data_IF_961078873416
#
_entry.id   IF_961078873416
#
_cell.length_a   1.000
_cell.length_b   1.000
_cell.length_c   1.000
_cell.angle_alpha   90.00
_cell.angle_beta   90.00
_cell.angle_gamma   90.00
#
_symmetry.space_group_name_H-M   'P 1'
#
loop_
_entity.id
_entity.type
_entity.pdbx_description
1 polymer ?
2 non-polymer ?
3 water ?
#
# COMPACT_ATOMS: atom_id res chain seq x y z
N UNK A 3 10.15 12.34 2.06
CA UNK A 3 9.02 13.28 2.18
C UNK A 3 8.51 13.74 0.79
N UNK A 4 9.32 14.43 0.00
CA UNK A 4 9.05 14.66 -1.45
C UNK A 4 9.32 13.34 -2.16
N UNK A 5 10.32 12.60 -1.69
CA UNK A 5 10.70 11.29 -2.24
C UNK A 5 9.55 10.29 -2.07
N UNK A 6 8.77 10.40 -0.99
CA UNK A 6 7.61 9.49 -0.74
C UNK A 6 6.50 9.89 -1.70
N UNK A 7 6.31 11.20 -1.89
CA UNK A 7 5.39 11.79 -2.88
C UNK A 7 5.60 11.19 -4.26
N UNK A 8 6.82 11.28 -4.80
CA UNK A 8 7.14 10.82 -6.19
C UNK A 8 6.92 9.31 -6.32
N UNK A 9 7.29 8.55 -5.29
CA UNK A 9 7.10 7.07 -5.27
C UNK A 9 5.61 6.76 -5.36
N UNK A 10 4.78 7.43 -4.56
CA UNK A 10 3.30 7.23 -4.53
C UNK A 10 2.72 7.56 -5.91
N UNK A 11 3.19 8.65 -6.50
CA UNK A 11 2.80 9.05 -7.90
C UNK A 11 3.20 7.94 -8.89
N UNK A 12 4.41 7.40 -8.81
CA UNK A 12 4.84 6.37 -9.80
C UNK A 12 4.03 5.08 -9.53
N UNK A 13 3.78 4.73 -8.26
CA UNK A 13 2.98 3.55 -7.84
C UNK A 13 1.64 3.58 -8.60
N UNK A 14 0.93 4.70 -8.42
CA UNK A 14 -0.46 4.87 -8.92
C UNK A 14 -0.42 4.80 -10.45
N UNK A 15 0.56 5.41 -11.09
CA UNK A 15 0.69 5.45 -12.56
C UNK A 15 0.90 4.02 -13.09
N UNK A 16 1.77 3.22 -12.48
CA UNK A 16 2.03 1.82 -12.91
C UNK A 16 0.77 0.96 -12.71
N UNK A 17 0.15 1.00 -11.54
CA UNK A 17 -1.07 0.18 -11.24
C UNK A 17 -2.19 0.51 -12.23
N UNK A 18 -2.36 1.79 -12.52
CA UNK A 18 -3.42 2.29 -13.44
C UNK A 18 -3.09 1.86 -14.86
N UNK A 19 -1.81 1.80 -15.22
CA UNK A 19 -1.35 1.43 -16.58
C UNK A 19 -1.47 -0.08 -16.83
N UNK A 20 -1.65 -0.92 -15.80
CA UNK A 20 -1.73 -2.40 -16.02
C UNK A 20 -3.20 -2.79 -16.19
N UNK A 21 -3.52 -3.45 -17.30
CA UNK A 21 -4.92 -3.76 -17.70
C UNK A 21 -5.39 -4.98 -16.90
N UNK A 22 -4.48 -5.93 -16.63
CA UNK A 22 -4.77 -7.14 -15.82
C UNK A 22 -5.03 -6.71 -14.36
N UNK A 23 -5.68 -7.57 -13.59
CA UNK A 23 -5.83 -7.38 -12.15
C UNK A 23 -4.51 -7.66 -11.47
N UNK A 24 -4.16 -6.79 -10.53
CA UNK A 24 -2.93 -6.92 -9.71
C UNK A 24 -3.33 -6.96 -8.25
N UNK A 25 -2.81 -7.96 -7.53
CA UNK A 25 -2.85 -8.04 -6.05
C UNK A 25 -1.44 -8.38 -5.60
N UNK A 26 -0.84 -7.58 -4.72
CA UNK A 26 0.45 -7.88 -4.04
C UNK A 26 0.19 -8.10 -2.56
N UNK A 27 0.90 -9.07 -1.98
CA UNK A 27 0.95 -9.34 -0.53
C UNK A 27 2.38 -9.14 -0.03
N UNK A 28 2.49 -8.90 1.28
CA UNK A 28 3.74 -8.90 2.05
C UNK A 28 3.98 -10.32 2.55
N UNK A 29 5.05 -10.50 3.31
CA UNK A 29 5.51 -11.82 3.82
C UNK A 29 4.40 -12.43 4.67
N UNK A 30 3.59 -11.64 5.35
CA UNK A 30 2.58 -12.24 6.26
C UNK A 30 1.30 -12.50 5.48
N UNK A 31 1.20 -12.19 4.19
CA UNK A 31 -0.04 -12.53 3.49
C UNK A 31 -1.04 -11.38 3.47
N UNK A 32 -0.68 -10.22 3.98
CA UNK A 32 -1.49 -8.98 3.92
C UNK A 32 -1.41 -8.35 2.53
N UNK A 33 -2.55 -7.96 1.98
CA UNK A 33 -2.64 -7.24 0.68
C UNK A 33 -2.04 -5.83 0.89
N UNK A 34 -1.05 -5.45 0.11
CA UNK A 34 -0.37 -4.14 0.24
C UNK A 34 -0.51 -3.32 -1.04
N UNK A 36 -3.11 -3.09 -4.81
CA UNK A 36 -4.18 -3.63 -5.61
C UNK A 36 -4.53 -2.55 -6.66
N UNK A 37 -4.86 -2.92 -7.89
CA UNK A 37 -5.21 -1.91 -8.92
C UNK A 37 -6.72 -1.92 -9.11
N UNK A 38 -7.24 -1.04 -9.97
CA UNK A 38 -8.71 -0.90 -10.14
C UNK A 38 -9.30 -2.19 -10.73
N UNK A 39 -8.66 -2.82 -11.72
CA UNK A 39 -9.15 -4.07 -12.39
C UNK A 39 -9.32 -5.18 -11.36
N UNK A 40 -8.40 -5.34 -10.40
CA UNK A 40 -8.52 -6.35 -9.33
C UNK A 40 -9.71 -6.00 -8.42
N UNK A 41 -9.89 -4.73 -8.07
CA UNK A 41 -11.03 -4.34 -7.17
C UNK A 41 -12.34 -4.72 -7.86
N UNK A 42 -12.46 -4.43 -9.17
CA UNK A 42 -13.65 -4.81 -9.97
C UNK A 42 -13.82 -6.33 -9.86
N UNK A 43 -12.75 -7.10 -10.14
CA UNK A 43 -12.81 -8.58 -10.07
C UNK A 43 -13.35 -9.00 -8.70
N UNK A 44 -12.93 -8.35 -7.62
CA UNK A 44 -13.22 -8.80 -6.23
C UNK A 44 -14.58 -8.27 -5.76
N UNK A 45 -15.19 -7.35 -6.52
CA UNK A 45 -16.48 -6.72 -6.19
C UNK A 45 -16.34 -5.54 -5.23
N UNK A 46 -15.24 -4.79 -5.25
CA UNK A 46 -15.04 -3.60 -4.38
C UNK A 46 -14.88 -2.36 -5.24
N UNK A 47 -15.22 -1.21 -4.67
CA UNK A 47 -15.21 0.12 -5.33
C UNK A 47 -13.83 0.77 -5.16
N UNK A 48 -13.16 0.56 -4.03
CA UNK A 48 -11.85 1.20 -3.77
C UNK A 48 -11.09 0.39 -2.71
N UNK A 49 -9.93 0.90 -2.32
CA UNK A 49 -8.85 0.22 -1.55
C UNK A 49 -9.29 -0.01 -0.10
N UNK A 50 -10.20 0.83 0.42
CA UNK A 50 -10.70 0.73 1.82
C UNK A 50 -11.30 -0.67 1.99
N UNK A 51 -10.93 -1.32 3.10
CA UNK A 51 -11.29 -2.70 3.48
C UNK A 51 -10.65 -3.77 2.58
N UNK A 52 -9.76 -3.42 1.67
CA UNK A 52 -9.10 -4.42 0.78
C UNK A 52 -7.60 -4.45 1.11
N UNK A 53 -6.93 -3.32 0.98
CA UNK A 53 -5.57 -3.15 1.53
C UNK A 53 -5.62 -3.50 3.02
N UNK A 54 -4.57 -4.12 3.53
CA UNK A 54 -4.49 -4.38 4.97
C UNK A 54 -5.33 -5.57 5.42
N UNK A 55 -5.93 -6.32 4.49
CA UNK A 55 -6.64 -7.58 4.80
C UNK A 55 -5.76 -8.79 4.47
N UNK A 56 -5.83 -9.89 5.23
CA UNK A 56 -5.25 -11.16 4.78
C UNK A 56 -5.87 -11.62 3.44
N UNK A 57 -4.99 -12.04 2.53
CA UNK A 57 -5.36 -12.41 1.15
C UNK A 57 -6.42 -13.51 1.21
N UNK A 58 -6.29 -14.47 2.12
CA UNK A 58 -7.25 -15.62 2.21
C UNK A 58 -8.63 -15.14 2.70
N UNK A 59 -8.77 -13.95 3.30
CA UNK A 59 -10.13 -13.42 3.61
C UNK A 59 -10.86 -13.18 2.29
N UNK A 60 -10.25 -12.45 1.35
CA UNK A 60 -10.94 -12.09 0.11
C UNK A 60 -10.78 -13.16 -0.95
N UNK A 61 -9.69 -13.93 -0.96
CA UNK A 61 -9.44 -14.99 -1.99
C UNK A 61 -9.04 -16.26 -1.26
N UNK A 62 -10.03 -17.05 -0.76
CA UNK A 62 -9.72 -18.23 0.06
C UNK A 62 -8.89 -19.32 -0.63
N UNK A 63 -8.95 -19.39 -1.95
CA UNK A 63 -8.22 -20.42 -2.73
C UNK A 63 -6.90 -19.83 -3.26
N UNK A 64 -6.45 -18.65 -2.82
CA UNK A 64 -5.26 -17.97 -3.41
C UNK A 64 -4.06 -18.87 -3.13
N UNK A 65 -3.14 -19.02 -4.09
CA UNK A 65 -1.84 -19.70 -3.84
C UNK A 65 -0.71 -18.69 -3.56
N UNK A 66 -1.03 -17.41 -3.39
CA UNK A 66 0.03 -16.39 -3.19
C UNK A 66 0.81 -16.75 -1.92
N UNK A 67 0.18 -17.25 -0.83
CA UNK A 67 0.97 -17.60 0.35
C UNK A 67 1.94 -18.79 0.12
N UNK A 68 1.60 -19.72 -0.77
CA UNK A 68 2.50 -20.81 -1.21
C UNK A 68 3.69 -20.22 -1.98
N UNK A 69 3.51 -19.13 -2.73
CA UNK A 69 4.63 -18.45 -3.46
C UNK A 69 5.59 -17.79 -2.45
N UNK A 70 5.07 -17.30 -1.33
CA UNK A 70 5.90 -16.77 -0.22
C UNK A 70 6.65 -17.93 0.42
N UNK A 71 5.98 -19.03 0.72
CA UNK A 71 6.59 -20.14 1.49
C UNK A 71 7.72 -20.79 0.67
N UNK A 72 7.53 -20.98 -0.64
CA UNK A 72 8.44 -21.78 -1.51
C UNK A 72 9.42 -20.91 -2.31
N UNK A 73 9.08 -19.65 -2.59
CA UNK A 73 9.83 -18.82 -3.53
C UNK A 73 9.57 -19.23 -4.97
N UNK A 74 8.56 -20.06 -5.27
CA UNK A 74 8.37 -20.62 -6.63
C UNK A 74 7.24 -19.89 -7.35
N UNK A 75 7.56 -19.31 -8.50
CA UNK A 75 6.57 -18.73 -9.45
C UNK A 75 5.61 -19.85 -9.87
N UNK A 76 4.38 -19.49 -10.26
CA UNK A 76 3.35 -20.41 -10.82
C UNK A 76 2.64 -19.67 -11.94
N UNK A 77 2.48 -20.28 -13.11
CA UNK A 77 1.93 -19.59 -14.32
C UNK A 77 0.65 -20.31 -14.76
N UNK A 78 -0.22 -19.62 -15.50
CA UNK A 78 -1.34 -20.25 -16.26
C UNK A 78 -2.21 -21.08 -15.30
N UNK A 79 -2.48 -20.59 -14.09
CA UNK A 79 -3.42 -21.23 -13.14
C UNK A 79 -4.82 -20.66 -13.39
N UNK A 80 -5.76 -21.50 -13.82
CA UNK A 80 -7.18 -21.13 -13.94
C UNK A 80 -7.78 -21.06 -12.55
N UNK A 82 -11.56 -19.41 -10.30
CA UNK A 82 -12.82 -18.69 -10.36
C UNK A 82 -12.78 -17.57 -9.33
N UNK A 83 -13.10 -16.35 -9.75
CA UNK A 83 -13.24 -15.19 -8.83
C UNK A 83 -14.60 -14.56 -9.13
N UNK A 84 -15.53 -14.61 -8.17
CA UNK A 84 -16.90 -14.05 -8.28
C UNK A 84 -17.61 -14.47 -9.55
N UNK A 85 -17.72 -15.77 -9.79
CA UNK A 85 -18.39 -16.36 -10.96
C UNK A 85 -17.63 -16.15 -12.27
N UNK A 86 -16.43 -15.57 -12.27
CA UNK A 86 -15.64 -15.35 -13.52
C UNK A 86 -14.41 -16.24 -13.47
N UNK A 87 -14.12 -16.95 -14.55
CA UNK A 87 -12.89 -17.76 -14.70
C UNK A 87 -11.79 -16.82 -15.14
N UNK A 88 -10.69 -16.78 -14.40
CA UNK A 88 -9.54 -15.90 -14.73
C UNK A 88 -8.31 -16.79 -14.78
N UNK A 89 -7.23 -16.26 -15.34
CA UNK A 89 -5.94 -16.98 -15.39
C UNK A 89 -4.97 -16.20 -14.51
N UNK A 90 -4.35 -16.87 -13.53
CA UNK A 90 -3.45 -16.27 -12.55
C UNK A 90 -2.00 -16.62 -12.89
N UNK A 91 -1.14 -15.61 -12.91
CA UNK A 91 0.34 -15.73 -12.84
C UNK A 91 0.78 -15.23 -11.47
N UNK A 92 1.58 -15.99 -10.74
CA UNK A 92 2.02 -15.61 -9.37
C UNK A 92 3.54 -15.64 -9.30
N UNK A 93 4.18 -14.51 -8.95
CA UNK A 93 5.66 -14.43 -8.90
C UNK A 93 6.09 -13.90 -7.52
N UNK A 94 7.19 -14.45 -6.97
CA UNK A 94 7.79 -13.89 -5.77
C UNK A 94 8.47 -12.55 -6.07
N UNK A 95 8.49 -11.69 -5.05
CA UNK A 95 9.23 -10.41 -5.02
C UNK A 95 10.37 -10.61 -4.04
N UNK A 96 11.59 -10.29 -4.45
CA UNK A 96 12.81 -10.41 -3.61
C UNK A 96 13.41 -9.03 -3.35
N UNK A 97 14.08 -8.83 -2.20
CA UNK A 97 14.88 -7.61 -1.93
C UNK A 97 16.24 -7.78 -2.63
N UNK A 98 17.10 -6.75 -2.56
CA UNK A 98 18.44 -6.71 -3.19
C UNK A 98 19.26 -7.94 -2.77
N UNK A 99 19.11 -8.37 -1.50
CA UNK A 99 19.85 -9.52 -0.89
C UNK A 99 19.29 -10.86 -1.34
N UNK A 100 18.16 -10.91 -2.06
CA UNK A 100 17.52 -12.16 -2.55
C UNK A 100 16.50 -12.77 -1.60
N UNK A 101 16.17 -12.14 -0.47
CA UNK A 101 15.06 -12.60 0.41
C UNK A 101 13.68 -12.32 -0.25
N UNK A 102 12.77 -13.28 -0.26
CA UNK A 102 11.36 -13.08 -0.71
C UNK A 102 10.66 -12.12 0.28
N UNK A 103 10.23 -10.94 -0.18
CA UNK A 103 9.57 -9.93 0.72
C UNK A 103 8.08 -9.76 0.36
N UNK A 104 7.66 -10.40 -0.71
CA UNK A 104 6.23 -10.46 -1.07
C UNK A 104 6.01 -11.23 -2.34
N UNK A 105 4.83 -11.11 -2.89
CA UNK A 105 4.42 -11.89 -4.06
C UNK A 105 3.34 -11.08 -4.76
N UNK A 106 3.21 -11.29 -6.05
CA UNK A 106 2.20 -10.59 -6.89
C UNK A 106 1.44 -11.66 -7.63
N UNK A 107 0.13 -11.49 -7.71
CA UNK A 107 -0.76 -12.21 -8.65
C UNK A 107 -1.13 -11.21 -9.73
N UNK A 108 -1.13 -11.69 -10.98
CA UNK A 108 -1.73 -11.06 -12.17
C UNK A 108 -2.91 -11.93 -12.58
N UNK A 109 -4.09 -11.36 -12.75
CA UNK A 109 -5.32 -12.06 -13.23
C UNK A 109 -5.71 -11.48 -14.59
N UNK A 110 -5.93 -12.34 -15.59
CA UNK A 110 -6.47 -11.97 -16.93
C UNK A 110 -7.69 -12.85 -17.24
N UNK A 111 -8.59 -12.32 -18.06
CA UNK A 111 -9.90 -12.90 -18.45
C UNK A 111 -9.71 -13.85 -19.62
N UNK B 3 4.13 -5.70 -14.27
CA UNK B 3 4.23 -7.11 -13.87
C UNK B 3 5.57 -7.41 -13.17
N UNK B 4 6.66 -7.58 -13.95
CA UNK B 4 8.06 -7.45 -13.45
C UNK B 4 8.22 -6.04 -12.87
N UNK B 5 7.60 -5.04 -13.53
CA UNK B 5 7.64 -3.60 -13.13
C UNK B 5 7.14 -3.47 -11.69
N UNK B 6 6.09 -4.22 -11.34
CA UNK B 6 5.42 -4.14 -10.00
C UNK B 6 6.39 -4.71 -8.97
N UNK B 7 7.08 -5.80 -9.33
CA UNK B 7 8.14 -6.41 -8.49
C UNK B 7 9.23 -5.40 -8.16
N UNK B 8 9.69 -4.67 -9.16
CA UNK B 8 10.79 -3.67 -9.00
C UNK B 8 10.24 -2.53 -8.16
N UNK B 9 9.08 -1.99 -8.52
CA UNK B 9 8.43 -0.92 -7.73
C UNK B 9 8.28 -1.33 -6.27
N UNK B 10 7.81 -2.55 -5.98
CA UNK B 10 7.57 -3.02 -4.58
C UNK B 10 8.89 -2.96 -3.80
N UNK B 11 9.94 -3.52 -4.41
CA UNK B 11 11.34 -3.55 -3.90
C UNK B 11 11.84 -2.13 -3.59
N UNK B 12 11.71 -1.20 -4.54
CA UNK B 12 12.09 0.24 -4.33
C UNK B 12 11.24 0.88 -3.22
N UNK B 13 9.95 0.57 -3.15
CA UNK B 13 9.10 1.14 -2.07
C UNK B 13 9.65 0.68 -0.74
N UNK B 14 9.72 -0.64 -0.53
CA UNK B 14 10.16 -1.24 0.75
C UNK B 14 11.48 -0.56 1.14
N UNK B 15 12.46 -0.52 0.22
CA UNK B 15 13.81 0.07 0.47
C UNK B 15 13.67 1.51 0.96
N UNK B 16 12.92 2.32 0.23
CA UNK B 16 12.74 3.77 0.53
C UNK B 16 12.00 3.98 1.86
N UNK B 17 11.04 3.11 2.21
CA UNK B 17 10.24 3.22 3.46
C UNK B 17 11.12 2.92 4.69
N UNK B 18 12.00 1.92 4.60
CA UNK B 18 13.03 1.59 5.63
C UNK B 18 14.07 2.71 5.68
N UNK B 19 14.52 3.21 4.53
CA UNK B 19 15.56 4.27 4.39
C UNK B 19 15.16 5.61 5.04
N UNK B 20 13.88 5.86 5.31
CA UNK B 20 13.42 7.09 6.03
C UNK B 20 13.34 6.79 7.53
N UNK B 21 13.98 7.63 8.34
CA UNK B 21 14.03 7.53 9.82
C UNK B 21 12.74 8.09 10.46
N UNK B 22 12.06 9.07 9.83
CA UNK B 22 10.75 9.56 10.33
C UNK B 22 9.66 8.48 10.13
N UNK B 23 8.56 8.56 10.90
CA UNK B 23 7.29 7.88 10.62
C UNK B 23 6.67 8.41 9.33
N UNK B 24 6.21 7.54 8.44
CA UNK B 24 5.47 7.91 7.20
C UNK B 24 4.05 7.32 7.29
N UNK B 25 3.03 8.16 7.09
CA UNK B 25 1.64 7.69 6.81
C UNK B 25 1.15 8.42 5.56
N UNK B 26 0.67 7.71 4.54
CA UNK B 26 0.05 8.27 3.31
C UNK B 26 -1.41 7.85 3.15
N UNK B 27 -2.27 8.77 2.67
CA UNK B 27 -3.72 8.50 2.44
C UNK B 27 -3.99 8.85 0.99
N UNK B 28 -5.11 8.34 0.49
CA UNK B 28 -5.62 8.67 -0.86
C UNK B 28 -6.61 9.80 -0.62
N UNK B 29 -7.36 10.22 -1.64
CA UNK B 29 -8.26 11.39 -1.51
C UNK B 29 -9.46 11.07 -0.62
N UNK B 30 -9.80 9.79 -0.40
CA UNK B 30 -10.94 9.42 0.50
C UNK B 30 -10.46 9.32 1.97
N UNK B 31 -9.18 9.51 2.27
CA UNK B 31 -8.69 9.43 3.66
C UNK B 31 -8.34 8.02 4.07
N UNK B 32 -8.15 7.11 3.12
CA UNK B 32 -7.82 5.70 3.44
C UNK B 32 -6.31 5.63 3.53
N UNK B 33 -5.78 4.99 4.56
CA UNK B 33 -4.32 4.80 4.64
C UNK B 33 -3.85 3.87 3.52
N UNK B 34 -2.88 4.31 2.71
CA UNK B 34 -2.41 3.55 1.52
C UNK B 34 -0.93 3.23 1.61
N UNK B 36 2.51 3.07 4.68
CA UNK B 36 2.95 3.25 6.05
C UNK B 36 4.30 2.55 6.23
N UNK B 37 5.19 3.08 7.07
CA UNK B 37 6.52 2.46 7.29
C UNK B 37 6.57 1.91 8.72
N UNK B 38 7.61 1.11 9.00
CA UNK B 38 7.86 0.39 10.29
C UNK B 38 7.78 1.36 11.47
N UNK B 39 8.40 2.52 11.31
CA UNK B 39 8.48 3.55 12.36
C UNK B 39 7.09 4.08 12.68
N UNK B 40 6.25 4.36 11.67
CA UNK B 40 4.87 4.81 11.95
C UNK B 40 4.10 3.64 12.61
N UNK B 41 4.34 2.40 12.21
CA UNK B 41 3.58 1.23 12.76
C UNK B 41 3.89 1.08 14.25
N UNK B 42 5.19 1.05 14.59
CA UNK B 42 5.71 1.05 15.99
C UNK B 42 5.06 2.20 16.77
N UNK B 43 5.01 3.38 16.20
CA UNK B 43 4.43 4.58 16.85
C UNK B 43 2.90 4.43 17.05
N UNK B 44 2.22 3.74 16.12
CA UNK B 44 0.75 3.49 16.19
C UNK B 44 0.44 2.35 17.16
N UNK B 45 1.44 1.51 17.43
CA UNK B 45 1.35 0.32 18.29
C UNK B 45 0.83 -0.87 17.51
N UNK B 46 1.27 -1.02 16.26
CA UNK B 46 0.94 -2.14 15.35
C UNK B 46 2.25 -2.83 14.97
N UNK B 47 2.18 -4.15 14.74
CA UNK B 47 3.34 -5.01 14.37
C UNK B 47 3.50 -5.06 12.84
N UNK B 48 2.41 -4.95 12.06
CA UNK B 48 2.47 -5.00 10.57
C UNK B 48 1.31 -4.15 10.02
N UNK B 49 1.28 -4.07 8.71
CA UNK B 49 0.37 -3.25 7.87
C UNK B 49 -1.08 -3.73 8.08
N UNK B 50 -1.28 -4.96 8.53
CA UNK B 50 -2.62 -5.56 8.69
C UNK B 50 -3.48 -4.62 9.55
N UNK B 51 -4.60 -4.20 9.03
CA UNK B 51 -5.64 -3.37 9.70
C UNK B 51 -5.15 -1.92 9.82
N UNK B 52 -4.01 -1.58 9.22
CA UNK B 52 -3.54 -0.17 9.18
C UNK B 52 -3.75 0.32 7.75
N UNK B 53 -3.11 -0.32 6.77
CA UNK B 53 -3.46 -0.12 5.35
C UNK B 53 -4.96 -0.38 5.21
N UNK B 54 -5.66 0.46 4.46
CA UNK B 54 -7.06 0.21 4.09
C UNK B 54 -8.05 0.75 5.12
N UNK B 55 -7.57 1.43 6.16
CA UNK B 55 -8.39 1.97 7.28
C UNK B 55 -8.49 3.47 7.08
N UNK B 56 -9.67 4.08 7.29
CA UNK B 56 -9.78 5.54 7.30
C UNK B 56 -8.91 6.18 8.40
N UNK B 57 -8.11 7.19 8.03
CA UNK B 57 -7.03 7.77 8.88
C UNK B 57 -7.58 8.15 10.27
N UNK B 58 -8.75 8.77 10.38
CA UNK B 58 -9.18 9.27 11.72
C UNK B 58 -9.57 8.12 12.66
N UNK B 59 -9.65 6.86 12.19
CA UNK B 59 -9.93 5.73 13.11
C UNK B 59 -8.64 5.33 13.84
N UNK B 60 -7.48 5.77 13.38
CA UNK B 60 -6.16 5.42 13.98
C UNK B 60 -5.49 6.67 14.54
N UNK B 61 -5.63 7.81 13.84
CA UNK B 61 -5.02 9.11 14.19
C UNK B 61 -6.12 10.16 14.30
N UNK B 62 -6.87 10.19 15.41
CA UNK B 62 -8.04 11.07 15.50
C UNK B 62 -7.74 12.56 15.22
N UNK B 63 -6.55 13.05 15.56
CA UNK B 63 -6.17 14.49 15.46
C UNK B 63 -5.52 14.79 14.13
N UNK B 64 -5.51 13.84 13.20
CA UNK B 64 -4.79 14.02 11.93
C UNK B 64 -5.41 15.19 11.16
N UNK B 65 -4.56 16.00 10.55
CA UNK B 65 -4.93 17.08 9.61
C UNK B 65 -4.62 16.61 8.18
N UNK B 66 -4.35 15.32 7.95
CA UNK B 66 -4.13 14.86 6.54
C UNK B 66 -5.38 15.11 5.69
N UNK B 67 -6.61 14.87 6.20
CA UNK B 67 -7.81 15.18 5.43
C UNK B 67 -7.94 16.68 5.11
N UNK B 68 -7.58 17.56 6.05
CA UNK B 68 -7.45 19.02 5.84
C UNK B 68 -6.58 19.29 4.60
N UNK B 69 -5.48 18.58 4.45
CA UNK B 69 -4.53 18.81 3.33
C UNK B 69 -5.17 18.40 2.00
N UNK B 70 -6.01 17.36 1.99
CA UNK B 70 -6.72 16.91 0.75
C UNK B 70 -7.64 18.04 0.28
N UNK B 71 -8.41 18.64 1.19
CA UNK B 71 -9.40 19.70 0.91
C UNK B 71 -8.67 20.93 0.36
N UNK B 72 -7.77 21.51 1.17
CA UNK B 72 -7.06 22.79 0.91
C UNK B 72 -5.97 22.65 -0.16
N UNK B 73 -5.50 21.44 -0.48
CA UNK B 73 -4.35 21.24 -1.39
C UNK B 73 -3.03 21.82 -0.83
N UNK B 74 -3.00 22.20 0.44
CA UNK B 74 -1.93 23.05 1.03
C UNK B 74 -1.17 22.28 2.14
N UNK B 75 0.16 22.27 2.01
CA UNK B 75 1.11 21.73 3.02
C UNK B 75 0.88 22.40 4.37
N UNK B 76 1.11 21.68 5.47
CA UNK B 76 1.01 22.16 6.87
C UNK B 76 2.22 21.61 7.66
N UNK B 77 2.96 22.47 8.37
CA UNK B 77 4.23 22.14 9.04
C UNK B 77 4.12 22.30 10.55
N UNK B 78 5.01 21.65 11.28
CA UNK B 78 5.37 22.00 12.68
C UNK B 78 4.22 21.69 13.63
N UNK B 79 3.37 20.68 13.37
CA UNK B 79 2.27 20.31 14.31
C UNK B 79 2.78 19.27 15.32
N UNK B 80 2.79 19.63 16.60
CA UNK B 80 3.17 18.72 17.72
C UNK B 80 2.05 17.71 17.91
N UNK B 82 0.97 13.88 20.19
CA UNK B 82 1.14 12.71 21.04
C UNK B 82 0.60 11.51 20.25
N UNK B 83 1.36 10.41 20.20
CA UNK B 83 0.86 9.19 19.51
C UNK B 83 1.10 7.99 20.43
N UNK B 84 2.28 7.36 20.37
CA UNK B 84 2.59 6.15 21.18
C UNK B 84 2.87 6.51 22.62
N UNK B 85 2.10 7.44 23.19
CA UNK B 85 2.56 8.31 24.29
C UNK B 85 3.87 9.01 23.94
N UNK B 86 4.38 8.91 22.70
CA UNK B 86 5.58 9.64 22.21
C UNK B 86 5.12 11.01 21.68
N UNK B 87 5.91 12.07 21.89
CA UNK B 87 5.68 13.44 21.34
C UNK B 87 6.37 13.51 19.97
N UNK B 88 5.65 13.82 18.89
CA UNK B 88 6.29 13.88 17.54
C UNK B 88 5.86 15.16 16.83
N UNK B 89 6.64 15.59 15.85
CA UNK B 89 6.26 16.74 15.00
C UNK B 89 5.80 16.16 13.67
N UNK B 90 4.62 16.56 13.20
CA UNK B 90 3.99 16.14 11.92
C UNK B 90 4.16 17.27 10.90
N UNK B 91 4.81 16.97 9.77
CA UNK B 91 4.79 17.78 8.52
C UNK B 91 3.88 17.02 7.53
N UNK B 92 2.93 17.71 6.91
CA UNK B 92 1.91 17.12 6.01
C UNK B 92 1.96 17.81 4.66
N UNK B 93 2.20 17.07 3.57
CA UNK B 93 2.16 17.64 2.20
C UNK B 93 1.15 16.89 1.34
N UNK B 94 0.61 17.57 0.29
CA UNK B 94 -0.20 16.92 -0.74
C UNK B 94 0.67 16.12 -1.72
N UNK B 95 0.14 15.05 -2.29
CA UNK B 95 0.82 14.33 -3.38
C UNK B 95 0.02 14.58 -4.65
N UNK B 96 0.71 14.97 -5.72
CA UNK B 96 0.02 15.34 -6.99
C UNK B 96 0.37 14.30 -8.05
N UNK B 97 -0.51 14.01 -9.01
CA UNK B 97 -0.17 13.19 -10.19
C UNK B 97 0.68 14.10 -11.08
N UNK B 98 1.18 13.60 -12.20
CA UNK B 98 2.03 14.34 -13.16
C UNK B 98 1.30 15.58 -13.73
N UNK B 99 -0.04 15.63 -13.68
CA UNK B 99 -0.82 16.79 -14.21
C UNK B 99 -1.09 17.82 -13.12
N UNK B 100 -0.60 17.58 -11.90
CA UNK B 100 -0.77 18.49 -10.76
C UNK B 100 -2.11 18.34 -10.05
N UNK B 101 -2.88 17.28 -10.27
CA UNK B 101 -4.06 17.03 -9.41
C UNK B 101 -3.59 16.38 -8.09
N UNK B 102 -4.22 16.74 -6.97
CA UNK B 102 -4.01 16.08 -5.64
C UNK B 102 -4.61 14.66 -5.66
N UNK B 103 -3.79 13.62 -5.53
CA UNK B 103 -4.23 12.20 -5.49
C UNK B 103 -4.06 11.62 -4.07
N UNK B 104 -3.47 12.38 -3.15
CA UNK B 104 -3.23 11.91 -1.77
C UNK B 104 -2.52 12.94 -0.95
N UNK B 105 -2.09 12.54 0.24
CA UNK B 105 -1.32 13.37 1.19
C UNK B 105 -0.44 12.45 2.04
N UNK B 106 0.68 12.97 2.57
CA UNK B 106 1.60 12.16 3.40
C UNK B 106 1.98 12.97 4.64
N UNK B 107 2.00 12.33 5.81
CA UNK B 107 2.53 12.88 7.08
C UNK B 107 3.87 12.23 7.30
N UNK B 108 4.85 13.06 7.65
CA UNK B 108 6.14 12.67 8.28
C UNK B 108 6.04 12.99 9.77
N UNK B 109 6.45 12.05 10.63
CA UNK B 109 6.45 12.19 12.10
C UNK B 109 7.90 12.15 12.57
N UNK B 110 8.36 13.29 13.08
CA UNK B 110 9.73 13.51 13.61
C UNK B 110 9.67 13.41 15.14
N UNK B 111 10.62 12.70 15.76
CA UNK B 111 10.73 12.65 17.23
C UNK B 111 11.01 14.07 17.74
N UNK B 112 10.20 14.56 18.69
CA UNK B 112 10.35 15.87 19.36
C UNK B 112 11.68 15.85 20.12
#
# INVERSE_FOLDING_TARGET
GSPEEIGLLYQEKQAILEAIREGIVAINQEGTITXVNQTALKLLGYDNERNVLGTPILQLIPHSRLPEVIRTGQAEYDDEXVLGGETVIADRIPIKNKQGRVIGAVSTFRNK
GSPEEIGLLYQEKQAILEAIREGIVAINQEGTITXVNQTALKLLGYDNERNVLGTPILQLIPHSRLPEVIRTGQAEYDDEXVLGGETVIADRIPIKNKQGRVIGAVSTFRNK
#
